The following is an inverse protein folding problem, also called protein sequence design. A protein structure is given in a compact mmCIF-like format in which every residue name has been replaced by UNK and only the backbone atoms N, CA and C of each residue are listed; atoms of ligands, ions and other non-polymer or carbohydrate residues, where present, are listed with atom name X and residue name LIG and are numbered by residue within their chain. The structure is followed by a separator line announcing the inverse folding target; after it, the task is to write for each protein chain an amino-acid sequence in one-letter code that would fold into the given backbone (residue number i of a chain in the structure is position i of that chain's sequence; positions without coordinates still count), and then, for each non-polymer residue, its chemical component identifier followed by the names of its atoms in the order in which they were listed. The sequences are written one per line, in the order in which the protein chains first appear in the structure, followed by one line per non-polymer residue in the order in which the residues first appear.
data_IF_240677626932
#
_entry.id   IF_240677626932
#
_cell.length_a   1.000
_cell.length_b   1.000
_cell.length_c   1.000
_cell.angle_alpha   90.00
_cell.angle_beta   90.00
_cell.angle_gamma   90.00
#
_symmetry.space_group_name_H-M   'P 1'
#
loop_
_entity.id
_entity.type
_entity.pdbx_description
1 polymer ?
#
# COMPACT_ATOMS: atom_id res chain seq x y z
N UNK A 1 -10.61 -21.78 -23.70
CA UNK A 1 -10.77 -21.36 -22.44
C UNK A 1 -11.56 -20.34 -22.64
N UNK A 2 -12.18 -19.60 -21.61
CA UNK A 2 -12.69 -18.00 -21.33
C UNK A 2 -11.26 -17.55 -20.62
N UNK A 3 -11.11 -16.25 -21.28
CA UNK A 3 -9.67 -15.96 -21.41
C UNK A 3 -10.07 -14.83 -19.78
N UNK A 4 -8.78 -14.86 -18.81
CA UNK A 4 -9.18 -14.27 -17.80
C UNK A 4 -8.28 -12.85 -17.50
N UNK A 5 -7.78 -12.96 -18.65
CA UNK A 5 -7.01 -11.03 -18.76
C UNK A 5 -7.98 -10.14 -18.87
N UNK A 6 -8.76 -9.58 -19.14
CA UNK A 6 -9.56 -8.93 -18.53
C UNK A 6 -10.26 -8.44 -16.85
N UNK A 7 -10.02 -9.90 -16.40
CA UNK A 7 -10.36 -10.10 -14.75
C UNK A 7 -9.12 -9.31 -14.34
N UNK A 8 -7.59 -9.75 -14.98
CA UNK A 8 -6.20 -9.55 -14.36
C UNK A 8 -6.72 -8.16 -14.05
N UNK A 9 -6.63 -7.50 -15.54
CA UNK A 9 -6.65 -5.60 -15.83
C UNK A 9 -7.55 -4.76 -14.60
N UNK A 10 -8.68 -5.70 -14.20
CA UNK A 10 -9.60 -4.90 -13.06
C UNK A 10 -8.87 -5.51 -12.41
N UNK A 11 -8.79 -6.51 -11.50
CA UNK A 11 -8.65 -6.59 -9.88
C UNK A 11 -6.66 -5.61 -9.77
N UNK A 12 -6.20 -5.79 -10.68
CA UNK A 12 -4.68 -4.91 -10.62
C UNK A 12 -4.84 -3.40 -10.76
N UNK A 13 -6.06 -3.04 -11.38
CA UNK A 13 -6.44 -1.42 -11.34
C UNK A 13 -7.24 -1.25 -9.63
N UNK A 14 -8.11 -2.32 -8.95
CA UNK A 14 -8.55 -1.73 -7.86
C UNK A 14 -7.33 -2.85 -6.73
N UNK A 15 -6.58 -2.82 -7.17
CA UNK A 15 -5.04 -3.22 -5.98
C UNK A 15 -4.69 -1.73 -6.06
N UNK A 16 -4.16 -0.96 -7.31
CA UNK A 16 -3.50 0.07 -7.65
C UNK A 16 -3.97 1.08 -6.53
N UNK A 17 -5.45 1.01 -6.89
CA UNK A 17 -6.59 2.39 -6.11
C UNK A 17 -6.37 1.88 -4.42
N UNK A 18 -6.53 0.89 -4.25
CA UNK A 18 -5.99 0.34 -3.08
C UNK A 18 -4.96 1.13 -2.03
N UNK A 19 -3.64 0.97 -3.21
CA UNK A 19 -2.54 1.47 -2.86
C UNK A 19 -2.51 2.86 -2.33
N UNK A 20 -3.66 3.58 -3.44
CA UNK A 20 -3.39 4.82 -3.82
C UNK A 20 -3.77 5.54 -2.53
N UNK A 21 -4.79 4.46 -2.04
CA UNK A 21 -5.46 5.04 -0.80
C UNK A 21 -4.94 5.04 0.41
N UNK A 22 -4.39 3.91 0.66
CA UNK A 22 -3.25 3.56 1.62
C UNK A 22 -2.25 4.79 1.86
N UNK A 23 -1.82 5.08 0.77
CA UNK A 23 -0.55 6.33 0.86
C UNK A 23 -1.16 7.63 0.57
N UNK A 24 -2.18 7.81 0.92
CA UNK A 24 -3.11 9.13 1.67
C UNK A 24 -3.28 9.17 2.67
N UNK A 25 -3.46 7.62 3.26
CA UNK A 25 -3.57 7.69 4.19
C UNK A 25 -2.21 7.99 5.60
N UNK A 26 -0.94 7.30 4.83
CA UNK A 26 0.24 7.51 5.64
C UNK A 26 0.81 8.85 5.09
N UNK A 27 0.21 9.86 4.44
CA UNK A 27 0.76 11.52 3.97
C UNK A 27 -0.37 12.19 5.31
N UNK A 28 -1.35 11.79 5.63
CA UNK A 28 -2.30 12.47 6.83
C UNK A 28 -1.82 11.89 7.74
N UNK A 29 -1.27 10.98 8.27
CA UNK A 29 -0.48 10.40 9.45
C UNK A 29 0.84 11.23 9.82
N UNK A 30 1.61 11.66 8.37
CA UNK A 30 2.50 12.49 8.59
C UNK A 30 2.59 13.78 8.70
N UNK A 31 1.43 14.33 8.22
CA UNK A 31 1.06 15.86 8.28
C UNK A 31 0.58 16.16 10.28
N UNK A 32 0.30 15.00 10.55
CA UNK A 32 -0.42 15.06 12.40
C UNK A 32 1.03 14.64 12.59
N UNK A 33 1.73 13.77 12.32
CA UNK A 33 3.36 13.81 14.05
C UNK A 33 3.86 15.29 13.40
N UNK A 34 4.32 15.66 11.89
CA UNK A 34 4.95 17.20 11.75
C UNK A 34 4.43 18.43 12.33
N UNK A 35 2.81 18.45 12.55
CA UNK A 35 2.01 19.16 13.29
C UNK A 35 2.46 18.58 14.63
N UNK A 36 2.53 17.82 15.60
CA UNK A 36 2.61 17.44 16.81
C UNK A 36 4.21 18.06 17.20
N UNK A 37 5.21 17.75 16.67
CA UNK A 37 6.58 18.36 16.32
C UNK A 37 6.84 19.51 16.20
N UNK A 38 5.79 20.33 16.28
CA UNK A 38 6.14 21.76 15.36
C UNK A 38 5.31 22.44 16.46
N UNK A 39 4.38 21.88 16.99
CA UNK A 39 4.02 22.12 18.92
C UNK A 39 4.97 21.68 19.75
N UNK A 40 5.50 20.84 19.88
CA UNK A 40 6.85 20.59 20.84
C UNK A 40 8.00 21.42 20.67
N UNK A 41 8.40 21.93 19.68
CA UNK A 41 9.15 22.64 19.17
C UNK A 41 8.65 24.11 19.92
N UNK A 42 7.46 24.36 19.38
CA UNK A 42 7.64 25.59 19.74
C UNK A 42 6.97 25.76 21.14
N UNK A 43 6.68 25.08 22.04
CA UNK A 43 7.07 24.93 23.93
C UNK A 43 8.60 24.88 24.51
N UNK A 44 8.81 24.25 23.31
CA UNK A 44 10.67 23.90 24.06
C UNK A 44 10.83 25.83 23.60
N UNK A 45 11.08 26.09 22.71
CA UNK A 45 11.34 27.71 22.48
C UNK A 45 10.80 28.80 23.20
N UNK A 46 9.60 28.52 23.93
CA UNK A 46 8.86 29.53 24.69
C UNK A 46 9.60 28.76 26.16
N UNK A 47 10.12 27.67 26.71
CA UNK A 47 10.42 27.51 27.76
C UNK A 47 12.11 27.55 27.62
N UNK A 48 12.87 27.77 26.94
CA UNK A 48 14.17 28.64 26.81
C UNK A 48 13.86 29.95 26.82
N UNK A 49 13.18 30.56 26.26
CA UNK A 49 12.87 31.92 26.77
C UNK A 49 12.46 32.60 28.18
N UNK A 50 11.86 31.76 29.00
CA UNK A 50 11.81 31.86 30.28
C UNK A 50 12.86 31.54 31.27
N UNK A 51 13.64 30.40 30.93
CA UNK A 51 15.07 30.73 31.38
C UNK A 51 15.88 31.50 31.18
N UNK A 52 15.86 32.51 30.02
CA UNK A 52 16.98 33.57 29.92
C UNK A 52 16.92 34.59 30.79
N UNK A 53 18.39 35.83 31.19
CA UNK A 53 18.46 36.60 32.15
C UNK A 53 17.65 37.70 31.74
N UNK A 54 17.18 37.81 30.87
CA UNK A 54 16.12 38.92 30.53
C UNK A 54 14.71 39.20 30.46
N UNK A 55 14.33 37.66 31.63
CA UNK A 55 13.05 37.87 31.57
C UNK A 55 11.81 38.29 32.61
N UNK A 56 11.18 38.89 32.25
CA UNK A 56 10.48 39.99 32.93
C UNK A 56 9.14 39.02 33.45
N UNK A 57 9.08 38.94 34.81
CA UNK A 57 8.22 37.72 35.73
C UNK A 57 6.63 38.04 35.28
N UNK A 58 6.13 39.49 35.67
CA UNK A 58 5.03 39.62 36.11
C UNK A 58 4.20 39.13 35.03
N UNK A 59 3.86 39.26 33.94
CA UNK A 59 3.24 39.07 32.58
C UNK A 59 3.60 37.94 31.99
N UNK A 60 4.49 37.59 31.97
CA UNK A 60 5.32 36.07 31.07
C UNK A 60 4.42 34.96 31.32
N UNK A 61 4.21 34.75 33.38
CA UNK A 61 4.05 33.42 33.74
C UNK A 61 2.44 32.74 33.22
N UNK A 62 1.52 34.11 33.78
CA UNK A 62 -0.30 33.81 33.88
C UNK A 62 -0.05 33.10 31.79
N UNK A 63 0.21 33.97 31.21
CA UNK A 63 0.81 33.97 29.39
C UNK A 63 0.94 32.38 29.32
N UNK A 64 2.34 31.87 29.29
CA UNK A 64 3.17 30.95 28.96
C UNK A 64 1.89 29.99 30.01
N UNK A 65 1.26 29.77 31.08
CA UNK A 65 0.55 28.69 31.92
C UNK A 65 -0.72 28.38 30.80
N UNK A 66 -0.96 29.64 29.81
CA UNK A 66 -2.60 29.59 29.27
C UNK A 66 -2.00 28.97 27.83
N UNK A 67 -0.71 29.13 27.14
CA UNK A 67 -0.11 28.38 25.92
C UNK A 67 -0.19 27.33 26.30
N UNK A 68 0.76 26.68 27.25
CA UNK A 68 1.11 25.46 27.79
C UNK A 68 -0.51 25.02 27.69
N UNK A 69 -1.32 25.03 28.54
CA UNK A 69 -2.47 24.28 28.87
C UNK A 69 -2.87 24.03 26.97
N UNK A 70 -3.14 25.33 26.22
CA UNK A 70 -3.59 25.40 24.96
C UNK A 70 -2.60 24.41 24.21
N UNK A 71 -1.37 24.47 24.17
CA UNK A 71 -0.73 23.42 23.26
C UNK A 71 -1.05 21.36 24.07
N UNK A 72 -0.95 21.12 24.82
CA UNK A 72 -1.50 20.23 25.65
C UNK A 72 -2.55 19.66 24.73
N UNK A 73 -4.04 20.40 25.06
CA UNK A 73 -4.67 19.99 24.52
C UNK A 73 -4.96 19.90 22.59
N UNK A 74 -4.12 20.50 22.07
CA UNK A 74 -3.21 20.30 20.98
C UNK A 74 -3.80 18.90 20.77
N UNK A 75 -2.39 19.06 21.09
CA UNK A 75 -1.48 17.53 20.96
C UNK A 75 -2.34 15.85 21.56
N UNK A 76 -3.25 15.90 22.77
CA UNK A 76 -4.05 15.52 22.78
C UNK A 76 -5.64 15.04 21.67
N UNK A 77 -5.49 16.21 21.13
CA UNK A 77 -6.09 15.91 19.64
C UNK A 77 -5.59 15.50 18.42
N UNK A 78 -4.40 15.45 18.14
CA UNK A 78 -3.28 15.54 17.42
C UNK A 78 -3.66 13.67 18.10
N UNK A 79 -3.17 13.46 18.87
CA UNK A 79 -2.94 11.96 19.83
C UNK A 79 -4.21 11.13 19.15
N UNK A 80 -5.04 11.49 19.45
CA UNK A 80 -6.42 11.00 19.01
C UNK A 80 -7.47 10.74 17.66
N UNK A 81 -6.58 11.76 16.48
CA UNK A 81 -6.77 11.71 15.50
C UNK A 81 -5.73 10.45 14.72
N UNK A 82 -5.07 10.45 15.31
CA UNK A 82 -3.31 9.37 14.72
C UNK A 82 -4.17 8.06 14.84
N UNK A 83 -4.44 7.58 16.26
CA UNK A 83 -5.14 6.73 16.78
C UNK A 83 -6.24 5.98 15.82
N UNK A 84 -7.25 6.47 15.67
CA UNK A 84 -7.92 7.08 14.35
C UNK A 84 -7.88 6.07 12.95
N UNK A 85 -6.59 7.57 12.59
CA UNK A 85 -5.62 7.06 11.61
C UNK A 85 -5.10 5.75 11.35
N UNK A 86 -4.16 5.25 12.60
CA UNK A 86 -4.24 3.82 12.65
C UNK A 86 -4.95 2.67 12.50
N UNK A 87 -5.92 3.18 13.08
CA UNK A 87 -6.91 1.81 12.86
C UNK A 87 -7.43 1.77 11.32
N UNK A 88 -7.76 2.87 11.13
CA UNK A 88 -7.89 3.48 8.98
C UNK A 88 -6.63 2.57 8.36
N UNK A 89 -5.48 2.50 8.62
CA UNK A 89 -4.39 2.48 7.67
C UNK A 89 -4.52 0.52 8.05
N UNK A 90 -4.37 0.08 9.68
CA UNK A 90 -4.95 -1.40 9.59
C UNK A 90 -5.47 -2.48 8.71
N UNK A 91 -7.04 -0.95 8.86
CA UNK A 91 -7.68 -2.13 7.82
C UNK A 91 -7.82 -1.90 6.74
N UNK A 92 -6.83 -0.69 6.15
CA UNK A 92 -6.42 -0.68 4.44
C UNK A 92 -5.49 -1.09 4.06
N UNK A 93 -4.71 -1.60 5.16
CA UNK A 93 -3.34 -2.52 4.94
C UNK A 93 -4.22 -4.13 4.75
N UNK A 94 -4.91 -4.46 5.48
CA UNK A 94 -5.73 -5.74 5.44
C UNK A 94 -6.88 -5.93 3.91
N UNK A 95 -7.36 -4.64 3.70
CA UNK A 95 -7.90 -5.28 2.45
C UNK A 95 -7.07 -4.93 1.23
N UNK A 96 -5.93 -4.36 1.36
CA UNK A 96 -4.96 -4.32 0.06
C UNK A 96 -4.63 -6.01 -0.04
N UNK A 97 -4.51 -5.97 1.20
CA UNK A 97 -3.68 -7.77 1.33
C UNK A 97 -4.52 -8.53 0.63
N UNK A 98 -5.99 -8.52 1.17
CA UNK A 98 -6.70 -9.45 0.01
C UNK A 98 -6.88 -9.01 -1.36
N UNK A 99 -7.10 -8.09 -1.30
CA UNK A 99 -7.28 -7.69 -3.14
C UNK A 99 -5.91 -8.39 -3.55
N UNK A 100 -5.12 -8.45 -3.33
CA UNK A 100 -3.50 -8.96 -3.78
C UNK A 100 -3.77 -10.44 -4.02
N UNK A 101 -4.40 -11.18 -2.94
CA UNK A 101 -4.40 -12.64 -2.95
C UNK A 101 -5.44 -12.64 -3.62
N UNK A 102 -6.07 -12.39 -3.85
CA UNK A 102 -7.68 -12.51 -4.67
C UNK A 102 -7.22 -11.94 -6.33
N UNK A 103 -6.44 -11.33 -7.02
CA UNK A 103 -5.29 -11.08 -7.70
C UNK A 103 -4.65 -12.34 -8.22
N UNK A 104 -3.41 -12.32 -7.70
CA UNK A 104 -2.83 -13.59 -7.54
C UNK A 104 -3.49 -15.16 -7.71
N UNK A 105 -3.93 -15.32 -7.19
CA UNK A 105 -5.20 -16.46 -7.26
C UNK A 105 -5.64 -16.69 -8.99
N UNK A 106 -6.27 -14.93 -9.25
CA UNK A 106 -6.50 -15.45 -10.90
C UNK A 106 -5.51 -15.36 -11.70
N UNK A 107 -4.41 -14.51 -11.38
CA UNK A 107 -3.05 -15.14 -12.50
C UNK A 107 -2.62 -16.52 -12.28
N UNK A 108 -2.61 -17.11 -11.24
CA UNK A 108 -1.98 -18.64 -10.87
C UNK A 108 -3.48 -19.28 -11.59
N UNK A 109 -3.87 -19.28 -12.13
CA UNK A 109 -4.94 -19.86 -12.37
C UNK A 109 -5.00 -19.82 -14.22
N UNK A 110 -5.14 -18.62 -15.05
CA UNK A 110 -4.69 -17.87 -15.52
C UNK A 110 -3.08 -19.02 -16.44
N UNK A 111 -2.25 -18.85 -15.69
CA UNK A 111 -1.07 -19.44 -16.15
C UNK A 111 -1.36 -20.71 -16.10
N UNK A 112 -1.57 -21.68 -15.71
CA UNK A 112 -2.15 -22.96 -15.37
C UNK A 112 -3.18 -23.52 -16.76
N UNK A 113 -4.28 -22.68 -16.95
CA UNK A 113 -4.39 -22.50 -18.37
C UNK A 113 -3.66 -22.64 -19.58
N UNK A 114 -2.85 -22.12 -19.63
CA UNK A 114 -2.25 -21.08 -20.59
C UNK A 114 -0.92 -22.79 -20.73
N UNK A 115 -0.76 -22.90 -19.44
CA UNK A 115 -0.07 -24.39 -19.75
C UNK A 115 -0.38 -25.07 -20.44
N UNK A 116 -1.64 -25.86 -19.87
CA UNK A 116 -1.67 -27.08 -20.03
C UNK A 116 -2.44 -26.88 -21.83
N UNK A 117 -2.80 -25.59 -22.07
CA UNK A 117 -2.85 -25.29 -23.45
C UNK A 117 -2.10 -25.45 -24.04
N UNK A 118 -0.58 -25.08 -23.91
CA UNK A 118 0.99 -25.02 -24.79
C UNK A 118 1.12 -26.57 -24.94
N UNK A 119 1.10 -27.56 -23.69
CA UNK A 119 1.48 -28.90 -23.48
C UNK A 119 0.22 -30.21 -24.86
N UNK A 120 -1.31 -29.16 -24.64
CA UNK A 120 -1.86 -29.71 -25.87
C UNK A 120 -2.09 -29.42 -27.15
N UNK A 121 -1.04 -28.17 -27.52
CA UNK A 121 -0.66 -27.96 -28.77
C UNK A 121 0.55 -28.84 -28.69
N UNK A 122 1.45 -28.82 -28.24
CA UNK A 122 2.60 -29.38 -28.39
C UNK A 122 2.37 -30.73 -28.71
N UNK A 123 1.71 -31.66 -28.06
CA UNK A 123 1.99 -32.94 -27.84
C UNK A 123 0.67 -33.31 -29.60
N UNK A 124 -0.02 -32.24 -29.88
CA UNK A 124 -0.87 -32.49 -31.49
C UNK A 124 0.72 -32.35 -32.26
N UNK A 125 1.18 -31.40 -31.91
CA UNK A 125 2.93 -30.96 -33.10
C UNK A 125 3.55 -32.06 -33.64
N UNK A 126 3.92 -32.47 -31.78
CA UNK A 126 4.52 -33.65 -31.99
C UNK A 126 4.06 -35.38 -32.37
N UNK A 127 2.33 -35.27 -32.65
CA UNK A 127 2.22 -36.10 -33.17
C UNK A 127 1.86 -36.23 -35.10
N UNK A 128 1.87 -35.03 -34.99
CA UNK A 128 1.75 -34.80 -36.60
C UNK A 128 3.19 -34.85 -37.16
N UNK A 129 4.03 -34.56 -36.43
CA UNK A 129 5.56 -34.34 -36.93
C UNK A 129 6.04 -35.76 -36.60
N UNK A 130 5.87 -36.97 -35.68
CA UNK A 130 5.85 -38.34 -35.90
C UNK A 130 5.25 -38.73 -37.03
N UNK A 131 3.91 -38.38 -37.78
CA UNK A 131 3.46 -39.34 -38.68
C UNK A 131 3.55 -39.00 -39.87
N UNK A 132 4.33 -37.72 -40.28
CA UNK A 132 5.19 -37.29 -41.28
C UNK A 132 6.46 -37.60 -41.87
N UNK A 133 7.14 -37.84 -40.21
CA UNK A 133 8.11 -38.50 -40.30
C UNK A 133 8.06 -40.15 -40.65
N UNK A 134 7.25 -41.14 -40.07
CA UNK A 134 6.97 -42.30 -40.69
C UNK A 134 6.55 -42.14 -42.12
N UNK A 135 5.83 -41.17 -42.78
CA UNK A 135 5.25 -41.40 -44.46
C UNK A 135 6.32 -41.28 -44.95
N UNK A 136 7.30 -40.17 -44.77
CA UNK A 136 8.51 -39.87 -45.43
C UNK A 136 9.41 -41.38 -45.15
N UNK A 137 9.51 -41.76 -44.48
CA UNK A 137 10.56 -43.03 -44.20
C UNK A 137 9.96 -44.25 -45.16
N UNK A 138 8.83 -44.65 -44.85
CA UNK A 138 7.97 -45.35 -45.61
C UNK A 138 8.29 -44.94 -47.44
N UNK A 139 7.99 -43.98 -47.32
CA UNK A 139 8.40 -43.37 -49.16
C UNK A 139 10.02 -43.54 -49.52
N UNK A 140 10.40 -43.46 -48.94
CA UNK A 140 11.73 -43.54 -49.27
C UNK A 140 12.60 -45.45 -49.09
N UNK A 141 11.86 -46.46 -48.74
CA UNK A 141 11.91 -47.51 -48.44
C UNK A 141 11.45 -48.40 -50.04
N UNK A 142 10.56 -47.49 -50.34
CA UNK A 142 10.21 -48.03 -51.86
C UNK A 142 10.94 -47.61 -53.17
#
# INVERSE_FOLDING_TARGET
MADLDPLIRFRKHELDEKQKFLARLYEEANKLLQQREAILSSVEKEMDVMRGEEFQPFMAISGFGTFLQSSKEKIKKIEHEEKKLDTRIEIAVTDMRNSFGELKKVEITQARRLEEERKKLQAKEDALFEEIGLQIYAKNKE
#
